data_IF_169809742136
#
_entry.id   IF_169809742136
#
_cell.length_a   1.000
_cell.length_b   1.000
_cell.length_c   1.000
_cell.angle_alpha   90.00
_cell.angle_beta   90.00
_cell.angle_gamma   90.00
#
_symmetry.space_group_name_H-M   'P 1'
#
loop_
_entity.id
_entity.type
_entity.pdbx_description
1 polymer ?
#
# COMPACT_ATOMS: atom_id res chain seq x y z
N UNK A 1 -3.27 -15.53 12.28
CA UNK A 1 -3.24 -15.80 14.39
C UNK A 1 -1.85 -14.82 14.95
N UNK A 2 -2.74 -13.74 16.08
CA UNK A 2 -1.60 -13.36 16.81
C UNK A 2 -0.22 -13.91 17.23
N UNK A 3 0.70 -13.33 17.76
CA UNK A 3 1.82 -13.91 18.11
C UNK A 3 1.88 -12.73 19.69
N UNK A 4 3.12 -13.92 20.12
CA UNK A 4 3.09 -13.70 21.86
C UNK A 4 3.83 -12.69 21.66
N UNK A 5 4.48 -12.03 20.71
CA UNK A 5 4.97 -10.60 20.29
C UNK A 5 4.25 -9.31 20.11
N UNK A 6 2.65 -9.85 20.32
CA UNK A 6 2.04 -8.76 19.86
C UNK A 6 2.02 -7.41 20.86
N UNK A 7 2.92 -7.25 21.45
CA UNK A 7 3.42 -5.37 22.04
C UNK A 7 4.91 -5.08 21.80
N UNK A 8 5.36 -5.90 21.33
CA UNK A 8 6.37 -5.65 20.73
C UNK A 8 6.72 -4.82 19.84
N UNK A 9 7.16 -3.40 20.24
CA UNK A 9 7.39 -2.63 19.30
C UNK A 9 8.10 -3.23 17.84
N UNK A 10 7.38 -2.65 16.67
CA UNK A 10 8.03 -3.54 15.04
C UNK A 10 8.12 -4.68 15.28
N UNK A 11 7.68 -5.79 15.85
CA UNK A 11 7.49 -6.65 15.86
C UNK A 11 6.26 -7.62 15.24
N UNK A 12 6.35 -8.34 13.97
CA UNK A 12 5.44 -8.96 14.13
C UNK A 12 4.21 -9.85 14.84
N UNK A 13 3.21 -9.34 14.71
CA UNK A 13 2.11 -9.11 15.86
C UNK A 13 1.39 -10.89 15.20
N UNK A 14 1.61 -11.30 13.92
CA UNK A 14 0.99 -12.29 13.18
C UNK A 14 1.47 -12.74 12.80
N UNK A 15 1.48 -14.23 12.75
CA UNK A 15 2.10 -15.10 12.26
C UNK A 15 1.87 -15.29 10.43
N UNK A 16 2.70 -15.08 9.73
CA UNK A 16 2.18 -15.66 8.38
C UNK A 16 1.30 -16.75 8.07
N UNK A 17 0.26 -16.87 7.42
CA UNK A 17 -0.72 -17.62 6.92
C UNK A 17 -0.17 -18.08 5.59
N UNK A 18 0.50 -19.57 5.31
CA UNK A 18 0.74 -19.93 3.87
C UNK A 18 -0.43 -20.52 3.58
N UNK A 19 -1.86 -21.00 3.93
CA UNK A 19 -2.89 -22.22 4.21
C UNK A 19 -3.54 -21.38 2.78
N UNK A 20 -3.67 -22.47 1.79
CA UNK A 20 -4.00 -22.28 0.51
C UNK A 20 -5.18 -22.13 0.06
N UNK A 21 -6.21 -22.73 1.23
CA UNK A 21 -7.39 -22.29 1.66
C UNK A 21 -8.21 -21.37 1.92
N UNK A 22 -7.27 -20.40 2.46
CA UNK A 22 -7.21 -18.43 3.39
C UNK A 22 -7.19 -17.74 2.08
N UNK A 23 -8.26 -17.29 1.95
CA UNK A 23 -7.93 -16.14 1.04
C UNK A 23 -8.48 -14.66 1.75
N UNK A 24 -7.96 -13.39 0.87
CA UNK A 24 -7.77 -12.47 1.22
C UNK A 24 -9.36 -11.43 0.63
N UNK A 25 -9.70 -11.77 -0.70
CA UNK A 25 -10.51 -11.71 -1.30
C UNK A 25 -12.10 -12.97 -1.74
N UNK A 26 -11.64 -13.77 -1.59
CA UNK A 26 -12.64 -14.85 -2.34
C UNK A 26 -12.71 -14.70 -3.50
N UNK A 27 -13.19 -15.83 -3.95
CA UNK A 27 -13.16 -16.21 -5.45
C UNK A 27 -14.03 -15.50 -6.46
N UNK A 28 -14.67 -15.01 -5.59
CA UNK A 28 -15.82 -13.83 -6.67
C UNK A 28 -15.21 -12.45 -7.06
N UNK A 29 -13.91 -11.85 -6.04
CA UNK A 29 -13.47 -10.91 -6.07
C UNK A 29 -12.51 -10.89 -7.04
N UNK A 30 -11.70 -12.14 -6.75
CA UNK A 30 -10.82 -12.36 -7.00
C UNK A 30 -11.18 -12.37 -8.77
N UNK A 31 -11.53 -13.39 -9.41
CA UNK A 31 -12.70 -12.95 -10.78
C UNK A 31 -12.77 -11.87 -11.41
N UNK A 32 -13.70 -11.07 -10.77
CA UNK A 32 -13.69 -9.39 -11.02
C UNK A 32 -13.01 -8.83 -11.18
N UNK A 33 -11.65 -9.17 -10.14
CA UNK A 33 -10.14 -8.39 -10.40
C UNK A 33 -9.43 -8.49 -11.54
N UNK A 34 -9.48 -9.64 -11.94
CA UNK A 34 -8.80 -10.21 -12.83
C UNK A 34 -9.75 -9.39 -14.57
N UNK A 35 -10.93 -9.63 -14.52
CA UNK A 35 -11.56 -9.01 -15.61
C UNK A 35 -10.96 -7.39 -15.38
N UNK A 36 -11.39 -7.05 -14.44
CA UNK A 36 -11.19 -5.48 -14.56
C UNK A 36 -9.32 -5.30 -14.64
N UNK A 37 -8.70 -5.81 -14.30
CA UNK A 37 -7.27 -5.63 -14.87
C UNK A 37 -6.90 -6.23 -16.18
N UNK A 38 -7.71 -6.27 -16.84
CA UNK A 38 -8.33 -6.80 -18.46
C UNK A 38 -8.81 -5.56 -19.10
N UNK A 39 -9.58 -4.76 -18.49
CA UNK A 39 -9.99 -3.81 -19.14
C UNK A 39 -9.30 -2.64 -19.58
N UNK A 40 -9.15 -2.10 -20.57
CA UNK A 40 -8.53 -0.55 -20.86
C UNK A 40 -8.80 0.49 -19.83
N UNK A 41 -7.24 1.17 -19.58
CA UNK A 41 -7.36 2.04 -18.69
C UNK A 41 -6.07 2.89 -18.86
N UNK A 42 -5.48 3.91 -18.92
CA UNK A 42 -4.20 4.59 -18.83
C UNK A 42 -3.91 4.83 -17.75
N UNK A 43 -4.91 4.74 -16.38
CA UNK A 43 -4.27 4.61 -15.08
C UNK A 43 -5.01 4.10 -14.36
N UNK A 44 -5.11 3.07 -13.67
CA UNK A 44 -5.26 2.28 -12.63
C UNK A 44 -5.31 2.64 -11.58
N UNK A 45 -6.40 2.94 -10.30
CA UNK A 45 -5.86 2.44 -8.76
C UNK A 45 -7.15 1.48 -8.33
N UNK A 46 -5.84 0.86 -7.55
CA UNK A 46 -6.14 -0.64 -6.12
C UNK A 46 -6.54 -0.08 -5.27
N UNK A 47 -7.71 0.42 -4.78
CA UNK A 47 -7.71 0.93 -3.46
C UNK A 47 -7.92 -0.39 -2.68
N UNK A 48 -7.43 -0.91 -1.56
CA UNK A 48 -7.13 -1.58 -0.69
C UNK A 48 -7.07 -1.18 0.82
N UNK A 49 -8.39 -1.85 1.91
CA UNK A 49 -8.23 -1.31 3.36
C UNK A 49 -7.17 -1.55 3.79
N UNK A 50 -6.17 -2.63 3.05
CA UNK A 50 -5.08 -2.91 4.18
C UNK A 50 -3.46 -2.91 3.23
N UNK A 51 -2.77 -2.59 4.18
CA UNK A 51 -1.12 -2.31 3.01
C UNK A 51 -0.95 -3.23 1.91
N UNK A 52 -0.49 -3.68 0.99
CA UNK A 52 -0.25 -4.06 0.24
C UNK A 52 1.48 -4.63 -0.27
N UNK A 53 1.99 -2.99 0.16
CA UNK A 53 3.59 -3.06 -0.61
C UNK A 53 4.13 -3.07 0.55
N UNK A 54 3.91 -2.60 1.88
CA UNK A 54 4.15 -1.97 2.96
C UNK A 54 4.85 -3.47 3.68
N UNK A 55 6.21 -3.16 4.29
CA UNK A 55 7.13 -4.55 4.60
C UNK A 55 7.31 -3.86 6.33
N UNK A 56 8.25 -4.33 7.36
CA UNK A 56 9.11 -4.57 8.14
C UNK A 56 7.87 -3.83 9.56
N UNK A 57 6.67 -3.40 9.45
CA UNK A 57 6.10 -3.07 10.44
C UNK A 57 5.18 -4.36 11.20
N UNK A 58 4.95 -4.47 12.47
CA UNK A 58 3.94 -5.68 12.87
C UNK A 58 2.51 -5.76 13.22
N UNK A 59 1.73 -4.85 11.96
CA UNK A 59 0.55 -5.10 12.02
C UNK A 59 -0.21 -5.83 10.72
N UNK A 60 -1.17 -5.90 10.54
CA UNK A 60 -2.16 -6.33 9.54
C UNK A 60 -1.64 -5.95 7.94
N UNK A 61 -1.35 -6.48 7.50
CA UNK A 61 -1.07 -6.34 5.77
C UNK A 61 -1.08 -7.62 4.68
N UNK A 62 -0.99 -7.09 3.65
CA UNK A 62 -1.24 -8.38 2.44
C UNK A 62 -0.07 -9.16 2.39
N UNK A 63 0.98 -8.96 3.24
CA UNK A 63 2.40 -9.84 3.31
C UNK A 63 2.14 -10.85 4.45
N UNK A 64 1.03 -10.80 5.76
CA UNK A 64 0.42 -11.97 6.47
C UNK A 64 0.00 -13.15 5.71
N UNK A 65 -0.39 -12.68 4.54
CA UNK A 65 -1.03 -13.95 3.89
C UNK A 65 0.03 -14.18 2.35
N UNK A 66 1.18 -14.66 2.57
CA UNK A 66 2.06 -14.47 1.47
C UNK A 66 1.53 -15.20 0.06
N UNK A 67 0.94 -15.86 -0.32
CA UNK A 67 0.19 -16.26 -1.05
C UNK A 67 -1.02 -16.00 -2.13
N UNK A 68 -1.45 -15.21 -1.27
CA UNK A 68 -2.53 -13.84 -1.63
C UNK A 68 -1.74 -12.69 -2.59
N UNK A 69 -0.93 -12.16 -1.37
CA UNK A 69 -0.49 -11.14 -1.94
C UNK A 69 0.60 -11.55 -3.44
N UNK A 70 1.49 -13.00 -3.47
CA UNK A 70 1.73 -13.51 -4.69
C UNK A 70 0.71 -13.53 -5.83
N UNK A 71 -0.55 -14.22 -5.34
CA UNK A 71 -1.77 -14.25 -6.52
C UNK A 71 -1.89 -12.68 -6.81
N UNK A 72 -1.70 -11.70 -6.23
CA UNK A 72 -2.08 -10.32 -6.49
C UNK A 72 -1.00 -9.74 -7.58
N UNK A 73 0.20 -9.96 -7.36
CA UNK A 73 1.54 -9.60 -7.89
C UNK A 73 1.40 -10.69 -9.01
N UNK A 74 1.56 -11.83 -9.54
CA UNK A 74 1.07 -12.31 -10.62
C UNK A 74 0.17 -11.71 -11.44
N UNK A 75 -1.24 -11.33 -11.07
CA UNK A 75 -2.07 -11.01 -11.69
C UNK A 75 -1.81 -9.75 -12.23
N UNK A 76 -1.52 -8.77 -11.31
CA UNK A 76 -0.77 -7.57 -12.17
C UNK A 76 0.45 -7.84 -13.19
N UNK A 77 1.20 -8.79 -13.13
CA UNK A 77 2.59 -9.17 -13.71
C UNK A 77 1.78 -9.82 -15.44
N UNK A 78 0.81 -10.40 -15.16
CA UNK A 78 -0.06 -10.75 -16.43
C UNK A 78 -0.86 -10.15 -17.27
N UNK A 79 -1.19 -8.90 -16.63
CA UNK A 79 -2.48 -8.27 -17.24
C UNK A 79 -1.58 -7.10 -18.03
N UNK A 80 -2.70 -6.28 -18.69
CA UNK A 80 -2.53 -5.30 -19.60
C UNK A 80 -1.97 -4.17 -18.77
N UNK A 81 -2.22 -3.74 -17.58
CA UNK A 81 -1.98 -2.80 -16.83
C UNK A 81 -0.51 -2.14 -17.10
N UNK A 82 -0.51 -0.86 -17.34
CA UNK A 82 0.24 -0.33 -16.98
C UNK A 82 0.86 0.71 -16.09
N UNK A 83 -0.49 2.05 -15.62
CA UNK A 83 0.27 2.45 -14.49
C UNK A 83 -0.70 1.91 -13.68
N UNK A 84 -0.30 1.10 -12.28
CA UNK A 84 -1.07 1.07 -10.77
C UNK A 84 -0.64 1.53 -10.08
N UNK A 85 -1.09 2.29 -9.12
CA UNK A 85 -1.21 3.00 -8.03
C UNK A 85 -2.30 2.38 -7.02
N UNK A 86 -1.71 1.74 -5.93
CA UNK A 86 -2.37 1.24 -4.76
C UNK A 86 -2.54 2.26 -3.75
N UNK A 87 -3.73 2.49 -3.04
CA UNK A 87 -4.50 2.89 -2.30
C UNK A 87 -4.46 2.69 -1.25
N UNK A 88 -4.16 2.67 0.07
CA UNK A 88 -4.35 2.00 1.04
C UNK A 88 -4.59 2.61 2.47
N UNK A 89 -4.99 2.34 3.54
CA UNK A 89 -5.38 2.76 5.04
C UNK A 89 -4.97 2.38 6.16
N UNK A 90 -5.73 2.49 7.42
CA UNK A 90 -5.65 1.29 8.16
C UNK A 90 -4.82 2.02 9.47
N UNK A 91 -3.53 2.26 9.10
CA UNK A 91 -2.52 2.37 9.58
C UNK A 91 -2.03 3.32 10.29
N UNK A 92 -3.39 4.64 10.47
CA UNK A 92 -3.02 5.74 11.54
C UNK A 92 -2.23 6.61 10.99
N UNK A 93 -1.58 6.95 9.69
CA UNK A 93 -0.24 7.47 9.43
C UNK A 93 0.17 7.17 7.55
N UNK A 94 0.61 8.51 7.13
CA UNK A 94 1.04 8.16 5.81
C UNK A 94 2.11 7.51 5.55
N UNK A 95 2.55 7.19 4.22
CA UNK A 95 3.76 6.56 3.57
C UNK A 95 3.28 6.58 2.28
N UNK A 96 4.70 6.63 1.92
CA UNK A 96 5.01 5.99 -0.18
C UNK A 96 5.65 5.10 -0.42
N UNK A 97 5.28 3.75 -0.91
CA UNK A 97 5.96 2.69 -1.01
C UNK A 97 5.96 2.48 -2.72
N UNK A 98 7.33 2.13 -2.95
CA UNK A 98 7.35 1.24 -4.22
C UNK A 98 8.11 -0.58 -4.23
N UNK A 99 7.29 -1.42 -5.25
CA UNK A 99 7.91 -2.45 -5.44
C UNK A 99 7.81 -2.53 -6.76
N UNK A 100 8.09 -3.81 -7.03
CA UNK A 100 8.73 -4.46 -8.99
C UNK A 100 7.81 -5.85 -8.88
N UNK A 101 6.95 -6.05 -9.54
CA UNK A 101 6.85 -7.55 -9.95
C UNK A 101 7.91 -8.61 -10.46
N UNK A 102 7.96 -9.67 -10.33
CA UNK A 102 8.63 -10.62 -11.32
C UNK A 102 8.75 -10.35 -12.83
N UNK A 103 8.09 -9.96 -13.05
CA UNK A 103 8.01 -9.43 -14.46
C UNK A 103 8.58 -7.81 -14.98
N UNK A 104 8.95 -7.29 -13.90
CA UNK A 104 9.60 -5.96 -13.88
C UNK A 104 8.47 -4.89 -13.69
N UNK A 105 7.36 -5.04 -14.13
CA UNK A 105 6.33 -3.87 -13.56
C UNK A 105 6.78 -2.97 -12.51
N UNK A 106 6.86 -1.70 -12.20
CA UNK A 106 6.63 -1.20 -11.39
C UNK A 106 5.14 -0.87 -10.24
N UNK A 107 5.21 -0.80 -9.19
CA UNK A 107 4.23 -0.62 -8.27
C UNK A 107 4.36 0.16 -7.30
N UNK A 108 3.69 1.23 -7.06
CA UNK A 108 3.31 2.22 -5.98
C UNK A 108 2.32 2.05 -4.89
N UNK A 109 2.34 2.46 -3.98
CA UNK A 109 1.20 2.44 -2.92
C UNK A 109 1.57 3.64 -2.17
N UNK A 110 0.03 4.46 -2.29
CA UNK A 110 0.12 5.38 -1.50
C UNK A 110 -0.93 5.45 -0.07
N UNK A 111 -0.66 5.13 1.28
CA UNK A 111 -1.30 4.77 2.09
C UNK A 111 -1.38 6.29 2.84
N UNK A 112 -2.54 6.86 3.47
CA UNK A 112 -2.91 8.02 3.90
C UNK A 112 -4.13 7.48 4.92
N UNK A 113 -4.08 7.56 5.82
CA UNK A 113 -4.83 6.97 6.87
C UNK A 113 -5.20 7.84 8.69
N UNK A 114 -5.39 9.25 8.51
CA UNK A 114 -4.89 9.71 9.26
C UNK A 114 -5.73 11.06 9.68
N UNK A 115 -6.97 10.66 9.25
CA UNK A 115 -7.87 12.35 8.78
C UNK A 115 -8.03 12.71 10.14
N UNK A 116 -8.77 12.20 11.09
CA UNK A 116 -8.91 12.54 12.43
C UNK A 116 -8.53 11.50 13.86
N UNK A 117 -7.29 10.73 13.26
CA UNK A 117 -6.97 9.59 14.80
C UNK A 117 -5.49 9.03 14.18
N UNK A 118 -4.75 10.37 14.04
CA UNK A 118 -2.71 10.12 13.85
C UNK A 118 -2.46 9.04 14.68
N UNK A 119 -1.02 8.68 14.27
CA UNK A 119 -0.72 7.63 14.85
C UNK A 119 0.25 8.06 16.21
N UNK A 120 0.57 9.27 16.12
CA UNK A 120 1.12 10.32 16.93
C UNK A 120 0.45 10.02 18.29
N UNK A 121 -0.75 9.94 18.43
CA UNK A 121 -1.53 10.19 19.37
C UNK A 121 -1.18 8.76 20.31
N UNK A 122 -1.20 7.61 19.79
CA UNK A 122 -1.26 6.97 20.67
C UNK A 122 0.40 5.68 20.70
N UNK A 123 0.84 6.18 19.83
CA UNK A 123 2.48 5.32 19.16
C UNK A 123 3.57 5.95 19.48
N UNK A 124 3.02 7.33 20.02
CA UNK A 124 4.84 8.23 20.16
C UNK A 124 5.26 8.41 18.41
N UNK A 125 6.13 9.55 18.67
CA UNK A 125 7.25 9.45 17.04
C UNK A 125 8.45 8.51 16.65
N UNK A 126 8.08 7.23 17.20
CA UNK A 126 8.27 6.50 16.37
C UNK A 126 8.57 6.45 15.12
N UNK A 127 9.53 6.22 14.55
CA UNK A 127 9.33 5.50 13.14
C UNK A 127 9.71 4.10 12.88
N UNK A 128 8.72 3.06 12.37
CA UNK A 128 8.68 2.27 11.53
C UNK A 128 9.59 1.75 10.60
N UNK A 129 10.49 0.25 10.69
CA UNK A 129 11.01 0.21 9.81
C UNK A 129 10.04 -0.14 8.11
N UNK A 130 10.91 0.56 6.98
CA UNK A 130 10.06 0.51 5.70
C UNK A 130 11.43 -0.34 4.72
N UNK A 131 11.49 -1.06 4.41
CA UNK A 131 12.08 -1.25 3.83
C UNK A 131 12.03 -1.07 2.09
N UNK A 132 10.83 -1.09 1.54
CA UNK A 132 10.23 -0.45 0.52
C UNK A 132 9.65 1.29 0.70
N UNK A 133 9.65 1.69 1.61
CA UNK A 133 9.14 3.08 1.61
C UNK A 133 9.90 3.98 1.01
N UNK A 134 9.41 4.92 0.02
CA UNK A 134 10.28 6.45 -0.17
C UNK A 134 9.85 7.36 0.84
N UNK A 135 11.06 7.45 1.67
CA UNK A 135 11.27 8.43 2.55
C UNK A 135 10.60 8.65 4.12
N UNK A 136 10.08 9.19 4.95
CA UNK A 136 9.83 8.62 5.97
C UNK A 136 8.06 8.35 6.45
N UNK A 137 7.69 8.03 7.05
CA UNK A 137 6.11 8.17 7.39
C UNK A 137 5.71 9.19 8.11
N UNK A 138 4.63 9.80 7.97
CA UNK A 138 4.10 11.07 8.45
C UNK A 138 2.89 10.77 9.42
N UNK A 139 3.06 10.75 10.99
CA UNK A 139 2.42 10.27 12.38
C UNK A 139 1.08 10.83 12.59
N UNK A 140 1.00 12.76 12.02
CA UNK A 140 0.12 13.52 12.20
C UNK A 140 -1.16 13.50 11.59
N UNK A 141 -1.99 14.03 11.32
CA UNK A 141 -3.35 14.61 10.34
C UNK A 141 -2.88 15.01 9.12
N UNK A 142 -3.57 13.92 8.09
CA UNK A 142 -3.12 13.85 6.91
C UNK A 142 -3.78 13.51 5.85
N UNK A 143 -3.65 13.76 4.84
CA UNK A 143 -4.48 13.43 3.32
C UNK A 143 -3.56 12.70 2.27
N UNK A 144 -3.80 11.91 1.39
CA UNK A 144 -3.12 11.73 0.46
C UNK A 144 -3.61 12.72 -0.98
N UNK A 145 -2.89 13.46 -1.99
CA UNK A 145 -3.16 13.75 -3.20
C UNK A 145 -2.37 12.93 -4.00
N UNK A 146 -3.04 13.09 -5.22
CA UNK A 146 -2.90 12.65 -6.56
C UNK A 146 -3.25 13.77 -7.66
N UNK A 147 -1.90 13.91 -8.63
CA UNK A 147 -2.23 14.72 -9.28
C UNK A 147 -1.59 13.68 -10.70
N UNK A 148 -2.46 14.37 -12.06
CA UNK A 148 -2.47 13.64 -13.26
C UNK A 148 -1.83 14.97 -14.20
N UNK A 149 -0.44 15.06 -14.74
CA UNK A 149 0.38 16.03 -14.80
C UNK A 149 0.18 16.21 -16.72
N UNK A 150 -0.30 17.24 -17.01
CA UNK A 150 0.25 17.61 -18.59
C UNK A 150 1.65 16.79 -19.34
N UNK A 151 2.37 16.76 -18.14
CA UNK A 151 3.98 16.75 -18.50
C UNK A 151 3.63 14.81 -18.84
N UNK A 152 2.54 13.96 -18.87
CA UNK A 152 2.40 12.56 -18.57
C UNK A 152 3.67 12.20 -17.62
N UNK A 153 3.30 12.61 -15.89
CA UNK A 153 3.53 12.51 -14.55
C UNK A 153 2.32 11.92 -13.80
N UNK A 154 2.72 11.61 -12.74
CA UNK A 154 1.56 10.92 -11.92
C UNK A 154 2.67 11.86 -10.48
N UNK A 155 2.04 12.93 -9.77
CA UNK A 155 2.67 13.20 -8.45
C UNK A 155 1.41 11.90 -7.23
N UNK A 156 2.06 11.84 -6.50
CA UNK A 156 1.77 11.15 -5.61
C UNK A 156 2.51 11.80 -4.16
N UNK A 157 1.47 12.88 -3.35
CA UNK A 157 1.94 13.51 -2.25
C UNK A 157 1.06 13.23 -1.19
N UNK A 158 2.21 13.66 -0.18
CA UNK A 158 1.33 13.56 1.16
C UNK A 158 1.47 14.83 1.89
N UNK A 159 -0.04 15.11 2.28
CA UNK A 159 0.17 16.83 2.76
C UNK A 159 -0.63 16.45 4.13
N UNK A 160 -0.61 17.73 4.91
CA UNK A 160 -0.54 17.33 6.49
C UNK A 160 -1.94 18.52 6.22
N UNK A 161 -2.72 18.92 7.81
CA UNK A 161 -3.92 19.55 7.91
C UNK A 161 -4.15 21.06 7.22
N UNK A 162 -2.22 21.67 7.44
CA UNK A 162 -1.91 22.73 6.57
C UNK A 162 -1.68 23.18 5.07
N UNK A 163 -2.04 21.72 4.64
CA UNK A 163 -1.95 21.73 3.15
C UNK A 163 0.01 22.07 2.89
N UNK A 164 1.08 21.84 3.99
CA UNK A 164 2.11 21.97 3.49
C UNK A 164 2.77 20.32 3.14
N UNK A 165 3.51 19.93 2.37
CA UNK A 165 3.70 19.08 1.22
C UNK A 165 4.61 18.43 2.22
N UNK A 166 4.27 17.13 2.89
CA UNK A 166 5.52 16.38 3.35
C UNK A 166 6.19 15.08 3.41
N UNK A 167 5.66 14.65 1.91
CA UNK A 167 6.38 13.85 1.03
C UNK A 167 6.15 13.87 -0.30
N UNK A 168 6.57 13.76 -1.36
CA UNK A 168 6.12 14.03 -2.82
C UNK A 168 7.29 13.02 -3.88
N UNK A 169 6.52 12.55 -4.64
CA UNK A 169 6.96 11.79 -5.50
C UNK A 169 6.49 11.72 -6.87
N UNK A 170 7.63 11.98 -8.27
CA UNK A 170 6.73 12.00 -9.54
C UNK A 170 7.03 10.42 -10.22
N UNK A 171 5.95 9.94 -10.75
CA UNK A 171 5.95 8.55 -11.77
C UNK A 171 6.08 8.79 -13.04
N UNK A 172 6.70 8.59 -13.99
CA UNK A 172 6.30 8.59 -15.39
C UNK A 172 4.89 8.28 -15.46
N UNK A 173 4.37 8.46 -16.72
CA UNK A 173 2.90 7.89 -17.18
C UNK A 173 3.21 7.36 -18.26
N UNK A 174 3.18 5.66 -18.57
CA UNK A 174 4.03 4.89 -19.70
C UNK A 174 2.92 4.72 -20.36
#
# INVERSE_FOLDING_TARGET
>A
KPTDKRDAPYKERYIKDFSPKKTMLGNKQWSWLSEKFNEPADIRFLISSLQVIAEGHGFEKWGNFPIEKKRLYDLINKSKIKNLIILSGDRHRAGIYRDQTEGGKMIYELTSSSLNLPASKFFGAKEEPGPKRLGATFLDENYGLIEINENNTISLSIKDINQNTINKISIPFI
#
